data_IF_825480905275
#
_entry.id   IF_825480905275
#
_cell.length_a   1.000
_cell.length_b   1.000
_cell.length_c   1.000
_cell.angle_alpha   90.00
_cell.angle_beta   90.00
_cell.angle_gamma   90.00
#
_symmetry.space_group_name_H-M   'P 1'
#
loop_
_entity.id
_entity.type
_entity.pdbx_description
1 polymer ?
#
# COMPACT_ATOMS: atom_id res chain seq x y z
N UNK A 1 -6.29 3.70 -12.00
CA UNK A 1 -5.98 4.36 -10.52
C UNK A 1 -5.51 2.74 -9.31
N UNK A 2 -5.01 3.03 -8.31
CA UNK A 2 -4.93 1.82 -7.75
C UNK A 2 -5.91 1.78 -7.36
N UNK A 3 -6.99 0.65 -7.03
CA UNK A 3 -7.87 -0.02 -6.16
C UNK A 3 -6.96 -0.80 -5.17
N UNK A 4 -8.13 0.01 -3.46
CA UNK A 4 -7.73 -0.59 -2.39
C UNK A 4 -8.59 -1.31 -1.72
N UNK A 5 -8.26 -2.79 -1.66
CA UNK A 5 -9.76 -3.13 -0.55
C UNK A 5 -10.08 -3.00 0.62
N UNK A 6 -11.65 -2.97 1.16
CA UNK A 6 -11.56 -2.77 2.33
C UNK A 6 -10.27 -3.45 3.07
N UNK A 7 -10.01 -4.83 2.83
CA UNK A 7 -8.82 -5.39 3.80
C UNK A 7 -8.00 -4.77 4.11
N UNK A 8 -7.08 -4.15 2.69
CA UNK A 8 -6.13 -3.59 2.64
C UNK A 8 -6.11 -2.36 3.50
N UNK A 9 -6.86 -1.77 3.30
CA UNK A 9 -7.69 -0.21 4.03
C UNK A 9 -7.33 -0.90 5.62
N UNK A 10 -7.76 -1.38 5.83
CA UNK A 10 -8.10 -1.95 7.19
C UNK A 10 -6.10 -1.90 7.89
N UNK A 11 -5.64 -2.62 7.25
CA UNK A 11 -4.22 -3.50 7.30
C UNK A 11 -3.69 -2.25 7.49
N UNK A 12 -3.39 -1.45 6.51
CA UNK A 12 -2.84 -0.31 6.21
C UNK A 12 -2.97 1.10 7.47
N UNK A 13 -4.51 1.10 7.66
CA UNK A 13 -4.73 2.21 9.07
C UNK A 13 -4.22 1.03 9.99
N UNK A 14 -4.17 -0.07 10.61
CA UNK A 14 -3.27 -0.77 11.83
C UNK A 14 -2.14 -0.17 11.75
N UNK A 15 -1.24 -0.06 10.80
CA UNK A 15 0.07 0.26 10.41
C UNK A 15 0.93 1.13 10.85
N UNK A 16 -0.36 2.23 10.51
CA UNK A 16 -0.11 3.57 10.56
C UNK A 16 -0.58 4.33 11.91
N UNK A 17 -1.64 3.62 12.51
CA UNK A 17 -2.07 3.48 13.93
C UNK A 17 -0.93 2.99 14.69
N UNK A 18 0.15 2.66 15.06
CA UNK A 18 0.43 2.36 15.74
C UNK A 18 1.96 3.21 16.53
N UNK A 19 2.21 3.05 17.53
CA UNK A 19 2.52 4.43 18.25
C UNK A 19 4.00 4.47 17.78
N UNK A 20 4.96 3.44 16.92
CA UNK A 20 6.01 4.07 16.20
C UNK A 20 6.19 4.41 14.67
N UNK A 21 4.78 5.11 14.47
CA UNK A 21 4.63 5.06 13.04
C UNK A 21 4.46 6.73 13.14
N UNK A 22 5.09 7.12 12.10
CA UNK A 22 5.24 8.96 11.99
C UNK A 22 3.96 9.34 12.02
N UNK A 23 3.93 10.45 12.69
CA UNK A 23 2.34 11.24 12.48
C UNK A 23 2.65 11.44 11.18
N UNK A 24 1.50 11.54 10.39
CA UNK A 24 1.14 12.36 9.12
C UNK A 24 1.65 11.49 8.74
N UNK A 25 1.95 10.67 8.27
CA UNK A 25 2.63 9.59 7.57
C UNK A 25 1.81 8.42 7.17
N UNK A 26 2.05 7.43 6.47
CA UNK A 26 1.64 6.84 5.75
C UNK A 26 2.43 5.71 5.12
N UNK A 27 2.33 4.65 4.25
CA UNK A 27 2.66 3.25 4.06
C UNK A 27 3.10 3.44 2.20
N UNK A 28 4.27 3.48 2.56
CA UNK A 28 5.35 3.02 0.96
C UNK A 28 5.23 2.18 0.30
N UNK A 29 4.55 2.40 -1.21
CA UNK A 29 4.52 0.93 -1.80
C UNK A 29 5.62 1.12 -2.82
N UNK A 30 6.58 -0.07 -3.17
CA UNK A 30 7.59 -0.57 -4.02
C UNK A 30 7.56 -1.48 -4.23
N UNK A 31 7.56 -1.64 -5.66
CA UNK A 31 7.77 -2.69 -6.47
C UNK A 31 9.23 -3.27 -6.70
N UNK A 32 9.31 -4.59 -6.47
CA UNK A 32 10.65 -5.36 -7.14
C UNK A 32 10.44 -5.96 -8.26
N UNK A 33 10.82 -5.27 -9.13
CA UNK A 33 10.90 -6.12 -10.77
C UNK A 33 11.60 -7.27 -10.69
N UNK A 34 12.64 -7.75 -10.11
CA UNK A 34 13.44 -8.77 -10.25
C UNK A 34 12.51 -10.12 -9.63
N UNK A 35 12.29 -9.96 -8.29
CA UNK A 35 11.25 -10.82 -7.50
C UNK A 35 9.80 -11.05 -7.93
N UNK A 36 9.17 -9.70 -8.53
CA UNK A 36 7.72 -9.56 -9.00
C UNK A 36 6.72 -9.57 -7.53
N UNK A 37 7.29 -8.99 -6.52
CA UNK A 37 7.00 -8.85 -5.04
C UNK A 37 6.51 -6.91 -4.74
N UNK A 38 5.66 -7.02 -3.60
CA UNK A 38 5.39 -5.44 -2.91
C UNK A 38 6.57 -5.57 -1.62
N UNK A 39 7.03 -4.31 -1.64
CA UNK A 39 7.42 -3.92 -0.04
C UNK A 39 6.54 -2.86 0.25
N UNK A 40 6.17 -2.89 0.89
CA UNK A 40 5.56 -1.64 2.45
C UNK A 40 5.87 -1.39 3.00
N UNK A 41 6.28 -0.37 3.74
CA UNK A 41 7.09 0.52 4.43
C UNK A 41 6.21 1.62 4.83
N UNK A 42 6.50 1.51 6.33
CA UNK A 42 6.20 3.32 6.86
C UNK A 42 6.90 4.26 6.71
N UNK A 43 6.13 5.88 6.13
CA UNK A 43 6.79 6.87 5.66
C UNK A 43 6.17 7.77 6.61
N UNK A 44 7.23 9.03 6.83
CA UNK A 44 6.95 10.19 7.48
C UNK A 44 6.34 10.83 6.69
N UNK A 45 6.64 10.71 5.19
CA UNK A 45 6.36 12.07 4.36
C UNK A 45 6.64 11.44 2.57
N UNK A 46 5.92 11.39 1.90
CA UNK A 46 5.75 11.23 0.80
C UNK A 46 7.45 12.12 0.26
N UNK A 47 8.03 11.04 -0.78
CA UNK A 47 8.91 11.71 -1.79
C UNK A 47 7.97 13.17 -2.88
N UNK A 48 8.93 13.65 -3.11
CA UNK A 48 8.67 15.01 -3.85
C UNK A 48 8.10 14.64 -5.45
N UNK A 49 8.78 13.60 -5.99
CA UNK A 49 7.83 12.42 -6.97
C UNK A 49 6.28 11.56 -6.67
N UNK A 50 6.33 11.43 -5.77
CA UNK A 50 5.51 10.61 -4.84
C UNK A 50 4.00 10.80 -5.08
N UNK A 51 2.84 9.48 -5.59
CA UNK A 51 1.39 10.30 -5.51
C UNK A 51 1.02 9.89 -4.57
N UNK A 52 0.28 10.76 -3.86
CA UNK A 52 -0.57 10.25 -2.51
C UNK A 52 -1.71 9.59 -2.62
N UNK A 53 -2.22 8.67 -2.30
CA UNK A 53 -3.53 8.09 -2.54
C UNK A 53 -3.82 7.72 -0.71
N UNK A 54 -5.19 8.50 -0.84
CA UNK A 54 -6.04 8.39 0.61
C UNK A 54 -7.10 7.49 0.28
N UNK A 55 -7.70 6.31 1.00
CA UNK A 55 -8.42 5.57 1.09
C UNK A 55 -8.81 5.44 2.03
N UNK A 56 -10.12 6.04 2.26
CA UNK A 56 -10.23 5.57 4.16
C UNK A 56 -9.89 5.62 5.17
N UNK A 57 -8.77 6.78 4.92
CA UNK A 57 -8.25 7.34 5.98
C UNK A 57 -7.01 6.00 5.74
N UNK A 58 -6.52 5.30 5.12
CA UNK A 58 -5.78 4.63 4.99
C UNK A 58 -4.97 5.55 3.44
N UNK A 59 -3.20 5.85 3.76
CA UNK A 59 -2.80 7.37 3.21
C UNK A 59 -1.34 6.01 2.77
N UNK A 60 -1.20 6.16 1.27
CA UNK A 60 -0.58 5.31 0.20
C UNK A 60 0.29 6.12 -0.67
N UNK A 61 1.94 6.10 -0.24
CA UNK A 61 2.93 6.87 -0.90
C UNK A 61 2.96 6.34 -2.34
N UNK A 62 3.27 6.56 -3.77
CA UNK A 62 3.81 5.65 -4.72
C UNK A 62 4.63 6.27 -5.78
N UNK A 63 5.79 5.61 -5.93
CA UNK A 63 6.23 6.37 -6.67
C UNK A 63 6.24 6.59 -8.42
N UNK A 64 6.69 7.23 -9.29
CA UNK A 64 5.82 7.31 -10.42
C UNK A 64 5.63 5.91 -11.26
N UNK A 65 6.74 4.91 -11.07
CA UNK A 65 7.04 3.70 -11.68
C UNK A 65 5.92 2.77 -11.08
N UNK A 66 5.98 2.88 -9.65
CA UNK A 66 4.86 2.11 -8.90
C UNK A 66 3.38 2.54 -9.33
N UNK A 67 3.70 3.89 -9.36
CA UNK A 67 1.87 4.20 -9.78
C UNK A 67 1.61 4.15 -10.99
N UNK A 68 2.63 4.17 -12.29
CA UNK A 68 2.18 3.42 -13.63
C UNK A 68 1.66 1.99 -13.70
N UNK A 69 2.77 1.31 -12.67
CA UNK A 69 2.82 -0.39 -13.09
C UNK A 69 1.38 -0.82 -11.81
N UNK A 70 1.14 0.32 -11.54
CA UNK A 70 -0.48 -0.50 -10.10
C UNK A 70 -1.93 0.61 -10.60
N UNK A 71 -1.79 0.88 -11.96
CA UNK A 71 -3.28 2.00 -12.11
C UNK A 71 -3.76 1.05 -12.27
N UNK A 72 -3.67 -0.35 -13.10
CA UNK A 72 -4.60 -0.93 -13.43
C UNK A 72 -5.23 -1.89 -12.20
N UNK A 73 -4.55 -2.08 -11.17
CA UNK A 73 -4.34 -3.18 -10.19
C UNK A 73 -5.24 -3.11 -9.21
N UNK A 74 -5.89 -3.82 -8.51
CA UNK A 74 -6.43 -3.53 -6.96
C UNK A 74 -5.17 -4.48 -6.06
N UNK A 75 -5.14 -3.68 -4.97
CA UNK A 75 -4.02 -3.82 -3.58
C UNK A 75 -5.19 -4.48 -2.70
N UNK A 76 -4.98 -5.70 -2.40
CA UNK A 76 -5.48 -6.69 -1.29
C UNK A 76 -4.66 -6.77 -0.17
N UNK A 77 -5.25 -7.31 0.96
CA UNK A 77 -4.84 -8.33 1.99
C UNK A 77 -5.48 -9.31 2.54
N UNK A 78 -4.64 -10.24 2.84
CA UNK A 78 -5.25 -11.72 3.68
C UNK A 78 -4.02 -11.65 4.72
N UNK A 79 -4.91 -12.51 5.52
CA UNK A 79 -4.27 -12.92 7.13
C UNK A 79 -4.07 -14.18 6.64
N UNK A 80 -2.80 -14.30 6.60
CA UNK A 80 -2.79 -16.03 6.74
C UNK A 80 -3.15 -16.83 8.10
N UNK A 81 -3.10 -18.49 8.43
CA UNK A 81 -3.38 -18.78 9.72
C UNK A 81 -2.52 -18.36 10.63
N UNK A 82 -1.36 -18.25 10.51
CA UNK A 82 0.09 -17.69 11.44
C UNK A 82 -0.61 -16.46 11.72
N UNK A 83 -1.65 -15.63 11.86
CA UNK A 83 -1.49 -14.37 12.08
C UNK A 83 -0.66 -13.27 11.03
N UNK A 84 0.18 -13.78 10.36
CA UNK A 84 0.86 -12.87 9.56
C UNK A 84 0.17 -11.82 8.08
N UNK A 85 0.24 -10.86 7.93
CA UNK A 85 -0.90 -10.30 6.78
C UNK A 85 0.22 -10.08 5.67
N UNK A 86 -0.64 -10.26 4.28
CA UNK A 86 -0.03 -10.63 3.08
C UNK A 86 -0.51 -9.23 1.91
N UNK A 87 -0.14 -8.94 1.19
CA UNK A 87 -0.36 -7.97 0.52
C UNK A 87 -0.06 -8.47 -0.46
N UNK A 88 -1.22 -8.65 -1.64
CA UNK A 88 -1.22 -8.83 -3.35
C UNK A 88 -2.01 -8.00 -4.25
N UNK A 89 -1.50 -8.50 -5.34
CA UNK A 89 -2.46 -7.57 -6.02
C UNK A 89 -3.10 -8.06 -7.41
N UNK A 90 -4.17 -7.72 -7.52
CA UNK A 90 -4.53 -8.56 -8.31
C UNK A 90 -5.26 -7.38 -9.68
N UNK A 91 -6.09 -8.17 -11.00
CA UNK A 91 -6.39 -7.15 -12.05
C UNK A 91 -7.50 -6.77 -11.40
N UNK A 92 -8.47 -5.35 -12.07
CA UNK A 92 -9.34 -4.76 -11.73
C UNK A 92 -10.39 -5.61 -12.37
N UNK A 93 -11.25 -5.75 -11.68
CA UNK A 93 -12.50 -6.32 -12.83
C UNK A 93 -12.86 -4.95 -13.72
N UNK A 94 -13.41 -5.59 -15.28
CA UNK A 94 -13.57 -4.65 -16.23
C UNK A 94 -15.22 -4.80 -15.83
#
# INVERSE_FOLDING_TARGET
MLTVTQNAVTEIRNLTDQPQAPEGGGVRIATDPTAGSLTLRLAATPAEDDTVLDADGARLFLDSNTTTLLDDKTLDAVTDPSGQVQFGLAEQPT
#
